data_IF_369988056889
#
_entry.id   IF_369988056889
#
_cell.length_a   1.000
_cell.length_b   1.000
_cell.length_c   1.000
_cell.angle_alpha   90.00
_cell.angle_beta   90.00
_cell.angle_gamma   90.00
#
_symmetry.space_group_name_H-M   'P 1'
#
loop_
_entity.id
_entity.type
_entity.pdbx_description
1 polymer ?
#
# COMPACT_ATOMS: atom_id res chain seq x y z
N UNK A 1 -23.05 7.89 -11.08
CA UNK A 1 -22.29 6.38 -10.81
C UNK A 1 -21.87 5.93 -9.95
N UNK A 2 -22.77 4.69 -10.62
CA UNK A 2 -22.72 3.32 -9.72
C UNK A 2 -21.67 2.47 -9.68
N UNK A 3 -20.72 2.57 -8.19
CA UNK A 3 -19.91 1.90 -8.52
C UNK A 3 -20.17 0.30 -7.44
N UNK A 4 -19.48 -0.58 -8.30
CA UNK A 4 -19.64 -2.31 -7.56
C UNK A 4 -18.81 -2.63 -6.49
N UNK A 5 -18.23 -1.24 -5.76
CA UNK A 5 -17.29 -1.40 -4.36
C UNK A 5 -16.91 -0.36 -3.76
N UNK A 6 -16.70 -0.51 -2.22
CA UNK A 6 -16.58 0.21 -1.61
C UNK A 6 -15.50 0.59 -1.00
N UNK A 7 -14.53 1.95 -1.05
CA UNK A 7 -13.25 2.41 -0.40
C UNK A 7 -14.27 2.19 1.33
N UNK A 8 -13.41 1.62 2.15
CA UNK A 8 -13.74 1.59 3.26
C UNK A 8 -12.64 2.10 4.01
N UNK A 9 -11.57 2.44 4.21
CA UNK A 9 -10.87 2.85 4.80
C UNK A 9 -9.15 2.68 4.29
N UNK A 10 -8.43 3.18 5.72
CA UNK A 10 -7.04 3.29 5.05
C UNK A 10 -6.01 1.68 5.75
N UNK A 11 -5.89 0.92 4.55
CA UNK A 11 -5.28 -0.26 5.58
C UNK A 11 -3.36 0.02 5.93
N UNK A 12 -3.25 1.03 5.09
CA UNK A 12 -1.57 1.47 5.23
C UNK A 12 -0.93 2.30 5.17
N UNK A 13 0.00 3.17 6.01
CA UNK A 13 0.43 4.28 5.27
C UNK A 13 2.40 3.83 4.76
N UNK A 14 2.91 3.98 3.75
CA UNK A 14 4.21 3.15 3.84
C UNK A 14 5.44 4.50 3.77
N UNK A 15 6.14 4.50 4.14
CA UNK A 15 7.11 5.40 4.72
C UNK A 15 8.53 5.18 4.35
N UNK A 16 9.50 5.67 3.11
CA UNK A 16 10.74 5.47 2.93
C UNK A 16 11.65 6.30 3.55
N UNK A 17 13.11 5.47 3.86
CA UNK A 17 14.19 6.22 4.05
C UNK A 17 15.45 5.44 3.86
N UNK A 18 16.60 6.17 4.11
CA UNK A 18 17.93 5.45 3.43
C UNK A 18 18.14 4.83 4.88
N UNK A 19 17.39 4.60 5.76
CA UNK A 19 17.87 3.74 7.10
C UNK A 19 16.90 3.10 7.92
N UNK A 20 16.07 2.00 7.68
CA UNK A 20 14.93 1.58 8.61
C UNK A 20 15.15 1.72 10.01
N UNK A 21 16.72 1.75 10.71
CA UNK A 21 16.78 1.93 11.88
C UNK A 21 16.57 3.49 12.20
N UNK A 22 16.98 4.36 11.51
CA UNK A 22 16.55 6.07 11.82
C UNK A 22 15.04 6.06 11.69
N UNK A 23 14.46 5.46 10.56
CA UNK A 23 13.05 5.47 10.71
C UNK A 23 12.30 5.00 12.37
N UNK A 24 12.47 3.63 12.76
CA UNK A 24 12.47 2.77 13.65
C UNK A 24 12.44 3.21 14.82
N UNK A 25 13.72 4.32 15.12
CA UNK A 25 14.17 5.11 16.60
C UNK A 25 13.35 6.28 16.92
N UNK A 26 12.67 6.58 15.72
CA UNK A 26 11.07 7.87 15.47
C UNK A 26 9.59 6.79 15.74
N UNK A 27 9.78 6.23 14.79
CA UNK A 27 8.64 5.71 14.64
C UNK A 27 7.90 4.16 16.22
N UNK A 28 9.13 3.90 16.56
CA UNK A 28 8.83 2.52 17.87
C UNK A 28 9.07 3.42 18.75
N UNK A 29 10.53 3.79 18.81
CA UNK A 29 11.37 4.39 20.47
C UNK A 29 10.61 5.27 20.83
N UNK A 30 10.47 6.26 19.87
CA UNK A 30 10.03 7.75 20.54
C UNK A 30 8.12 7.39 20.52
N UNK A 31 7.11 7.12 18.88
CA UNK A 31 6.13 6.96 18.97
C UNK A 31 5.57 5.95 19.46
N UNK A 32 5.87 5.38 19.97
CA UNK A 32 5.92 3.70 20.61
C UNK A 32 4.95 2.54 19.81
N UNK A 33 4.88 2.94 18.33
CA UNK A 33 4.28 1.63 17.29
C UNK A 33 4.82 0.49 17.79
N UNK A 34 4.23 -0.85 17.46
CA UNK A 34 4.64 -2.03 17.57
C UNK A 34 5.18 -2.89 16.57
N UNK A 35 6.37 -2.96 16.21
CA UNK A 35 6.48 -3.99 14.81
C UNK A 35 5.88 -5.53 14.83
N UNK A 36 5.07 -5.68 13.99
CA UNK A 36 4.63 -7.06 13.75
C UNK A 36 4.81 -7.61 13.16
N UNK A 37 5.61 -7.46 11.65
CA UNK A 37 6.39 -8.64 10.66
C UNK A 37 7.19 -7.59 10.15
N UNK A 38 8.27 -8.53 9.17
CA UNK A 38 9.00 -7.77 8.14
C UNK A 38 8.86 -8.49 7.05
N UNK A 39 9.24 -7.58 5.94
CA UNK A 39 9.22 -8.14 4.76
C UNK A 39 10.81 -8.03 3.74
N UNK A 40 11.04 -8.77 3.22
CA UNK A 40 12.11 -8.32 2.22
C UNK A 40 12.25 -8.48 0.71
N UNK A 41 12.55 -8.31 -0.60
CA UNK A 41 12.54 -8.59 -1.60
C UNK A 41 13.84 -7.69 -2.51
N UNK A 42 14.21 -8.71 -2.83
CA UNK A 42 15.49 -8.31 -3.60
C UNK A 42 15.06 -7.81 -5.02
N UNK A 43 13.82 -8.35 -5.26
CA UNK A 43 13.13 -8.19 -6.90
C UNK A 43 12.24 -6.69 -6.64
N UNK A 44 12.02 -6.38 -5.81
CA UNK A 44 11.51 -4.97 -5.08
C UNK A 44 12.59 -3.77 -4.58
N UNK A 45 13.83 -4.29 -4.49
CA UNK A 45 14.44 -3.40 -3.71
C UNK A 45 14.22 -2.56 -2.57
N UNK A 46 13.73 -3.92 -1.65
CA UNK A 46 13.46 -3.10 -0.50
C UNK A 46 13.24 -4.03 1.06
N UNK A 47 13.43 -3.64 1.65
CA UNK A 47 13.13 -4.34 2.73
C UNK A 47 12.94 -3.20 4.45
N UNK A 48 11.40 -4.02 4.53
CA UNK A 48 10.36 -3.29 5.58
C UNK A 48 10.07 -3.82 6.69
N UNK A 49 9.79 -2.82 7.36
CA UNK A 49 9.18 -3.14 9.00
C UNK A 49 8.06 -2.95 8.58
N UNK A 50 7.03 -3.72 9.69
CA UNK A 50 5.64 -3.59 9.30
C UNK A 50 5.40 -3.22 10.59
N UNK A 51 4.80 -1.98 11.12
CA UNK A 51 4.37 -1.35 12.25
C UNK A 51 2.63 -1.34 12.39
N UNK A 52 2.21 -1.75 13.63
CA UNK A 52 0.18 -1.57 13.72
C UNK A 52 0.28 -0.84 14.78
N UNK A 53 -0.89 0.34 14.55
CA UNK A 53 -1.82 0.72 15.42
C UNK A 53 -3.16 0.64 15.63
N UNK A 54 -3.48 1.05 16.59
CA UNK A 54 -5.09 0.51 16.60
C UNK A 54 -5.24 -1.08 16.98
N UNK A 55 -6.25 -1.25 16.46
CA UNK A 55 -6.71 -3.05 17.37
C UNK A 55 -8.07 -3.76 16.45
N UNK A 56 -8.08 -5.12 16.19
CA UNK A 56 -8.46 -5.32 15.33
C UNK A 56 -8.99 -4.90 13.83
N UNK A 57 -10.28 -4.60 13.23
CA UNK A 57 -10.70 -4.22 12.18
C UNK A 57 -10.41 -2.38 11.93
N UNK A 58 -9.93 -2.15 12.72
CA UNK A 58 -9.61 -0.62 12.91
C UNK A 58 -7.94 -0.77 12.69
N UNK A 59 -7.53 -1.71 12.81
CA UNK A 59 -5.99 -1.37 12.95
C UNK A 59 -5.46 -0.37 11.18
N UNK A 60 -4.48 -0.03 11.73
CA UNK A 60 -3.43 0.87 10.39
C UNK A 60 -2.01 0.42 10.73
N UNK A 61 -1.62 -0.50 9.38
CA UNK A 61 -0.13 -0.25 9.29
C UNK A 61 0.98 0.92 9.09
N UNK A 62 1.72 0.98 9.74
CA UNK A 62 2.59 2.03 9.12
C UNK A 62 4.28 1.50 8.39
N UNK A 63 4.49 1.13 7.27
CA UNK A 63 5.41 0.23 6.87
C UNK A 63 6.63 1.35 6.56
N UNK A 64 7.78 0.43 7.43
CA UNK A 64 8.95 0.98 7.71
C UNK A 64 9.80 0.61 6.07
N UNK A 65 10.07 1.70 4.88
CA UNK A 65 10.87 0.94 3.89
C UNK A 65 12.37 1.59 3.92
N UNK A 66 12.96 0.73 3.72
CA UNK A 66 14.63 1.22 3.12
C UNK A 66 15.07 0.27 1.72
N UNK A 67 15.23 1.04 1.08
CA UNK A 67 16.10 0.25 -0.32
C UNK A 67 17.16 -1.04 -0.17
N UNK A 68 17.21 -2.53 -0.67
CA UNK A 68 18.13 -3.46 -0.29
C UNK A 68 19.51 -2.84 -1.06
N UNK A 69 19.31 -1.79 -2.25
CA UNK A 69 20.56 -1.02 -2.59
C UNK A 69 19.71 0.24 -3.28
N UNK A 70 20.49 1.39 -2.70
CA UNK A 70 19.84 2.52 -3.18
C UNK A 70 20.06 3.26 -4.06
N UNK A 71 21.05 2.58 -4.89
CA UNK A 71 21.87 2.98 -6.48
C UNK A 71 20.51 2.34 -7.64
N UNK A 72 19.81 1.46 -7.19
CA UNK A 72 18.94 0.57 -7.53
C UNK A 72 17.22 1.10 -7.75
N UNK A 73 16.74 0.80 -8.94
CA UNK A 73 15.32 0.90 -8.72
C UNK A 73 13.89 -0.32 -8.78
N UNK A 74 13.18 -0.06 -8.08
CA UNK A 74 12.74 0.99 -7.69
C UNK A 74 13.39 1.48 -6.06
N UNK A 75 12.92 2.49 -6.46
CA UNK A 75 13.76 3.79 -5.33
C UNK A 75 12.47 3.97 -4.21
N UNK A 76 12.74 2.88 -3.21
CA UNK A 76 11.16 3.21 -1.98
C UNK A 76 11.45 4.14 -1.11
N UNK A 77 12.63 4.96 -0.97
CA UNK A 77 13.12 6.09 -0.12
C UNK A 77 12.75 7.16 -0.50
N UNK A 78 12.40 7.21 -2.27
CA UNK A 78 12.11 8.11 -2.57
C UNK A 78 10.95 8.42 -3.89
N UNK A 79 9.81 9.08 -3.55
CA UNK A 79 9.37 10.00 -2.60
C UNK A 79 9.49 9.43 -0.73
N UNK A 80 9.37 9.89 0.40
CA UNK A 80 9.39 9.52 1.56
C UNK A 80 8.05 9.07 2.14
N UNK A 81 7.18 9.48 1.29
CA UNK A 81 6.12 8.82 1.85
C UNK A 81 5.72 8.24 0.22
N UNK A 82 5.78 7.03 0.26
CA UNK A 82 5.73 5.83 -0.71
C UNK A 82 4.24 5.64 -1.44
N UNK A 83 3.83 5.12 -0.52
CA UNK A 83 2.05 4.70 -1.06
C UNK A 83 1.02 5.09 0.06
N UNK A 84 0.11 5.22 -0.04
CA UNK A 84 -1.10 4.73 0.93
C UNK A 84 -2.27 3.64 0.41
N UNK A 85 -2.22 2.62 0.73
CA UNK A 85 -2.99 1.67 0.77
C UNK A 85 -4.34 1.61 1.68
N UNK A 86 -5.70 1.40 1.05
CA UNK A 86 -7.10 0.95 0.62
C UNK A 86 -7.53 -0.19 1.08
N UNK A 87 -8.40 0.14 2.00
CA UNK A 87 -9.36 -1.16 2.43
C UNK A 87 -10.48 -1.39 1.03
N UNK A 88 -10.67 -2.06 0.20
CA UNK A 88 -11.62 -2.50 -0.61
C UNK A 88 -12.31 -3.80 -0.17
N UNK A 89 -13.84 -3.78 -0.20
CA UNK A 89 -14.57 -4.53 -0.39
C UNK A 89 -14.87 -5.77 -1.34
N UNK A 90 -14.43 -5.55 -2.79
CA UNK A 90 -14.13 -6.54 -3.48
C UNK A 90 -13.37 -5.96 -4.66
N UNK A 91 -12.26 -6.48 -4.09
CA UNK A 91 -11.08 -5.88 -5.22
C UNK A 91 -11.10 -6.38 -6.54
N UNK A 92 -11.25 -7.01 -6.77
CA UNK A 92 -11.58 -7.81 -8.75
C UNK A 92 -12.27 -7.02 -9.30
N UNK A 93 -14.15 -7.14 -8.47
CA UNK A 93 -14.70 -5.86 -9.27
C UNK A 93 -14.25 -4.51 -9.02
N UNK A 94 -13.59 -3.47 -7.93
CA UNK A 94 -12.77 -2.85 -8.04
C UNK A 94 -12.19 -2.35 -9.33
N UNK A 95 -11.38 -3.24 -9.60
CA UNK A 95 -10.53 -3.37 -10.91
C UNK A 95 -10.96 -3.31 -12.19
N UNK A 96 -11.66 -4.31 -12.32
CA UNK A 96 -12.70 -4.53 -13.54
C UNK A 96 -13.18 -2.90 -13.55
N UNK A 97 -13.40 -2.45 -12.72
CA UNK A 97 -14.67 -1.36 -12.97
C UNK A 97 -13.52 -0.12 -13.22
N UNK A 98 -12.68 0.47 -12.51
CA UNK A 98 -11.72 1.43 -12.44
C UNK A 98 -10.92 0.99 -13.94
N UNK A 99 -10.85 -0.13 -14.42
CA UNK A 99 -10.06 -0.03 -15.53
C UNK A 99 -11.33 0.17 -16.58
N UNK A 100 -12.47 -0.22 -16.25
CA UNK A 100 -13.01 0.24 -17.80
C UNK A 100 -13.27 2.33 -17.63
N UNK A 101 -13.32 2.86 -16.25
CA UNK A 101 -13.05 3.97 -16.26
C UNK A 101 -12.01 4.45 -16.95
N UNK A 102 -11.05 4.30 -17.20
CA UNK A 102 -9.94 4.27 -17.85
C UNK A 102 -8.31 4.48 -16.98
N UNK A 103 -8.89 4.20 -15.17
CA UNK A 103 -8.06 4.00 -14.71
C UNK A 103 -6.14 3.20 -15.05
N UNK A 104 -5.27 3.86 -14.67
CA UNK A 104 -4.14 3.32 -14.89
C UNK A 104 -3.49 2.24 -13.64
N UNK A 105 -3.35 0.80 -13.62
CA UNK A 105 -2.90 0.01 -12.64
C UNK A 105 -1.11 -0.17 -12.67
N UNK A 106 -0.40 -0.27 -12.16
CA UNK A 106 0.71 -0.73 -12.38
C UNK A 106 0.91 -2.44 -12.68
N UNK A 107 1.91 -2.66 -13.71
CA UNK A 107 2.35 -4.29 -14.35
C UNK A 107 1.93 -4.89 -12.88
N UNK A 108 1.31 -6.45 -13.22
CA UNK A 108 1.14 -7.71 -12.45
C UNK A 108 0.05 -8.02 -11.84
N UNK A 109 -0.75 -7.51 -12.09
CA UNK A 109 -2.70 -7.15 -11.77
C UNK A 109 -2.56 -7.49 -10.02
N UNK A 110 -3.53 -7.87 -9.65
CA UNK A 110 -4.16 -8.99 -8.43
C UNK A 110 -2.89 -9.72 -7.69
N UNK A 111 -2.30 -9.69 -6.76
CA UNK A 111 -1.34 -10.37 -6.05
C UNK A 111 -1.48 -10.45 -4.89
N UNK A 112 -0.49 -11.35 -4.26
CA UNK A 112 -0.27 -11.67 -2.56
C UNK A 112 0.89 -10.26 -2.26
N UNK A 113 0.38 -9.27 -1.37
CA UNK A 113 0.90 -8.30 -1.00
C UNK A 113 1.77 -9.04 0.61
N UNK A 114 2.86 -7.69 0.97
CA UNK A 114 3.09 -8.11 2.37
C UNK A 114 2.82 -8.79 3.48
N UNK A 115 1.64 -7.79 3.06
CA UNK A 115 0.93 -8.20 4.46
C UNK A 115 -0.26 -9.73 4.29
N UNK A 116 -0.13 -10.21 3.32
CA UNK A 116 -0.74 -11.54 2.91
C UNK A 116 -1.77 -11.36 2.20
N UNK A 117 -2.96 -10.11 2.27
CA UNK A 117 -3.58 -9.82 1.21
C UNK A 117 -3.99 -9.74 -0.39
N UNK A 118 -4.65 -10.44 -0.66
CA UNK A 118 -4.41 -9.84 -2.11
C UNK A 118 -4.98 -8.32 -2.57
N UNK A 119 -3.78 -7.59 -3.12
CA UNK A 119 -3.51 -6.46 -3.93
C UNK A 119 -3.00 -6.21 -5.22
N UNK A 120 -3.62 -5.05 -5.38
CA UNK A 120 -3.08 -4.62 -6.67
C UNK A 120 -3.05 -2.80 -6.30
N UNK A 121 -1.99 -2.03 -7.46
CA UNK A 121 -1.22 -0.54 -7.59
C UNK A 121 -2.42 0.05 -8.30
N UNK A 122 -2.42 0.86 -8.37
CA UNK A 122 -2.45 2.43 -9.38
C UNK A 122 -1.34 2.70 -9.56
N UNK A 123 -1.24 3.16 -11.13
CA UNK A 123 -0.06 4.04 -11.11
C UNK A 123 -0.18 5.60 -11.25
N UNK A 124 0.75 6.16 -10.13
CA UNK A 124 0.92 7.68 -9.83
C UNK A 124 0.02 8.78 -11.37
N UNK A 125 0.61 8.16 -12.37
CA UNK A 125 0.95 9.24 -13.66
C UNK A 125 -0.24 7.83 -14.67
N UNK A 126 -1.18 8.74 -15.59
CA UNK A 126 -1.92 8.28 -16.53
C UNK A 126 -1.17 8.07 -18.07
N UNK A 127 -1.61 7.41 -18.64
CA UNK A 127 -1.13 7.16 -20.15
C UNK A 127 -1.82 7.88 -21.36
N UNK A 128 -2.06 7.67 -22.28
CA UNK A 128 -2.61 7.76 -23.70
C UNK A 128 -4.04 7.05 -23.42
N UNK A 129 -3.55 5.75 -23.18
CA UNK A 129 -4.89 4.19 -23.27
C UNK A 129 -5.20 4.96 -21.67
N UNK A 130 -4.73 4.89 -20.49
CA UNK A 130 -5.52 4.92 -19.27
C UNK A 130 -5.00 6.27 -18.56
N UNK A 131 -5.53 7.24 -19.03
CA UNK A 131 -5.70 8.80 -18.96
C UNK A 131 -5.85 8.86 -17.23
N UNK A 132 -6.44 8.13 -16.29
CA UNK A 132 -6.89 8.21 -15.60
C UNK A 132 -5.99 7.67 -14.03
N UNK A 133 -5.35 8.99 -13.57
CA UNK A 133 -4.08 8.36 -12.21
C UNK A 133 -4.56 9.44 -10.50
N UNK A 134 -3.91 8.89 -10.23
CA UNK A 134 -3.72 8.99 -8.54
C UNK A 134 -3.39 10.11 -8.15
N UNK A 135 -2.66 11.16 -9.33
CA UNK A 135 -2.09 12.25 -9.61
C UNK A 135 -0.92 12.63 -8.70
N UNK A 136 0.01 11.59 -9.15
CA UNK A 136 1.35 11.32 -8.24
C UNK A 136 1.23 11.16 -7.20
N UNK A 137 0.07 10.53 -6.56
CA UNK A 137 0.37 9.17 -5.83
C UNK A 137 0.18 7.58 -5.76
N UNK A 138 1.48 6.88 -5.40
CA UNK A 138 1.20 5.43 -5.54
C UNK A 138 0.21 5.28 -4.55
N UNK A 139 -1.21 4.81 -5.08
CA UNK A 139 -2.25 4.09 -4.25
C UNK A 139 -2.26 2.10 -4.27
N UNK A 140 -2.22 1.66 -3.25
CA UNK A 140 -2.37 0.55 -3.12
C UNK A 140 -4.05 -0.28 -2.96
N UNK A 141 -4.47 -0.96 -3.34
CA UNK A 141 -5.92 -1.23 -3.15
C UNK A 141 -6.02 -2.32 -2.35
N UNK A 142 -5.96 -3.08 -1.21
CA UNK A 142 -6.20 -4.09 -0.41
C UNK A 142 -7.40 -4.60 -0.38
N UNK A 143 -7.73 -6.00 -1.03
CA UNK A 143 -8.88 -6.81 -0.66
C UNK A 143 -8.70 -7.00 0.94
N UNK A 144 -10.36 -6.20 1.60
CA UNK A 144 -10.51 -6.26 3.00
C UNK A 144 -10.98 -7.63 3.52
N UNK A 145 -10.45 -8.11 4.49
CA UNK A 145 -10.85 -9.06 5.44
C UNK A 145 -12.54 -9.49 5.65
N UNK A 146 -13.09 -10.34 6.34
CA UNK A 146 -14.71 -10.63 6.71
C UNK A 146 -15.09 -9.20 7.90
N UNK A 147 -14.05 -9.47 9.03
CA UNK A 147 -13.96 -9.34 9.59
C UNK A 147 -13.63 -6.85 8.87
N UNK A 148 -13.02 -7.11 8.63
CA UNK A 148 -12.80 -5.32 8.04
C UNK A 148 -14.30 -4.67 7.49
N UNK A 149 -14.47 -5.71 6.21
CA UNK A 149 -15.96 -5.46 5.68
C UNK A 149 -17.50 -5.09 6.41
N UNK A 150 -17.41 -6.15 7.78
CA UNK A 150 -18.32 -6.02 8.94
C UNK A 150 -18.19 -4.77 9.32
N UNK A 151 -17.03 -4.07 10.33
CA UNK A 151 -16.88 -3.15 10.55
C UNK A 151 -16.75 -1.87 9.53
N UNK A 152 -16.39 -1.56 8.75
CA UNK A 152 -16.13 -0.35 8.21
C UNK A 152 -17.18 -0.26 6.94
N UNK A 153 -18.35 -1.04 6.69
CA UNK A 153 -19.48 -1.28 5.55
C UNK A 153 -20.31 -0.07 5.79
#
# INVERSE_FOLDING_TARGET
MDRPFKVLGIQQVAIGGESKQKLSKFWVDVMGLTKVSDYRSEKENVDEDILSMGHGPFKVEIDLMEPVDPTKSPKVHDPKLNHIGLWIDDLAKAVEWLTKQGVRFTPGGIRKGAAGYDVCFIHPKGNEEFPLSSEGVLVELVQAPADVIKALS
#
